data_IF_227904942846
#
_entry.id   IF_227904942846
#
_cell.length_a   1.000
_cell.length_b   1.000
_cell.length_c   1.000
_cell.angle_alpha   90.00
_cell.angle_beta   90.00
_cell.angle_gamma   90.00
#
_symmetry.space_group_name_H-M   'P 1'
#
loop_
_entity.id
_entity.type
_entity.pdbx_description
1 polymer ?
#
# COMPACT_ATOMS: atom_id res chain seq x y z
N UNK A 1 5.08 11.51 -2.11
CA UNK A 1 3.86 11.57 -3.35
C UNK A 1 4.70 10.79 -4.52
N UNK A 2 3.42 9.86 -5.04
CA UNK A 2 3.99 8.44 -6.24
C UNK A 2 4.18 9.14 -7.30
N UNK A 3 6.04 9.56 -7.31
CA UNK A 3 6.00 10.22 -8.39
C UNK A 3 6.10 9.27 -9.81
N UNK A 4 6.40 7.98 -9.53
CA UNK A 4 6.79 6.97 -10.61
C UNK A 4 5.54 6.52 -11.49
N UNK A 5 4.60 6.39 -10.51
CA UNK A 5 3.36 5.93 -10.67
C UNK A 5 2.65 7.09 -11.37
N UNK A 6 2.59 8.34 -11.19
CA UNK A 6 1.43 9.15 -11.38
C UNK A 6 2.33 10.10 -13.12
N UNK A 7 3.83 9.21 -13.55
CA UNK A 7 4.61 10.26 -14.49
C UNK A 7 4.11 8.89 -15.74
N UNK A 8 4.42 7.72 -15.13
CA UNK A 8 3.35 6.76 -15.62
C UNK A 8 2.19 6.82 -16.76
N UNK A 9 1.25 7.69 -15.73
CA UNK A 9 -0.27 7.84 -16.26
C UNK A 9 -0.06 9.39 -17.16
N UNK A 10 0.89 10.30 -16.55
CA UNK A 10 1.10 11.09 -17.48
C UNK A 10 1.53 10.75 -18.94
N UNK A 11 2.59 9.80 -18.94
CA UNK A 11 3.29 8.82 -20.24
C UNK A 11 2.17 8.19 -21.20
N UNK A 12 0.87 7.97 -20.52
CA UNK A 12 -0.18 6.98 -21.34
C UNK A 12 0.24 5.60 -21.23
N UNK A 13 1.41 5.25 -20.29
CA UNK A 13 1.62 3.87 -19.98
C UNK A 13 0.38 2.82 -19.25
N UNK A 14 -0.35 2.01 -19.90
CA UNK A 14 -1.85 1.43 -19.90
C UNK A 14 -1.28 0.29 -18.58
N UNK A 15 -0.42 -0.17 -18.55
CA UNK A 15 0.87 -1.37 -17.57
C UNK A 15 0.17 -1.33 -16.35
N UNK A 16 0.14 -0.08 -16.20
CA UNK A 16 0.15 0.66 -14.72
C UNK A 16 -1.14 0.17 -14.01
N UNK A 17 -2.43 -0.03 -14.91
CA UNK A 17 -3.31 -0.09 -14.11
C UNK A 17 -3.47 -1.86 -13.60
N UNK A 18 -2.39 -2.59 -14.52
CA UNK A 18 -2.26 -4.24 -14.52
C UNK A 18 -1.81 -3.76 -13.11
N UNK A 19 -0.51 -3.34 -12.49
CA UNK A 19 0.16 -3.09 -11.55
C UNK A 19 -0.65 -3.05 -10.19
N UNK A 20 -1.52 -2.00 -10.20
CA UNK A 20 -2.69 -1.00 -8.99
C UNK A 20 -3.30 -2.74 -9.29
N UNK A 21 -3.97 -3.44 -10.13
CA UNK A 21 -4.75 -4.57 -9.79
C UNK A 21 -4.04 -6.19 -8.91
N UNK A 22 -2.80 -5.90 -9.44
CA UNK A 22 -1.81 -6.83 -8.96
C UNK A 22 -1.64 -6.70 -7.41
N UNK A 23 -1.32 -5.44 -7.50
CA UNK A 23 -0.98 -5.01 -5.77
C UNK A 23 -2.32 -5.14 -5.18
N UNK A 24 -3.59 -4.99 -5.90
CA UNK A 24 -4.68 -5.06 -4.76
C UNK A 24 -5.29 -7.06 -4.39
N UNK A 25 -4.87 -7.69 -5.36
CA UNK A 25 -5.07 -8.89 -5.33
C UNK A 25 -3.65 -9.32 -4.43
N UNK A 26 -2.58 -8.80 -4.15
CA UNK A 26 -1.07 -9.30 -3.02
C UNK A 26 -1.74 -8.57 -2.23
N UNK A 27 -2.55 -7.73 -1.38
CA UNK A 27 -3.22 -7.35 -0.52
C UNK A 27 -4.54 -8.30 0.07
N UNK A 28 -5.86 -8.90 -0.91
CA UNK A 28 -6.52 -10.01 -0.51
C UNK A 28 -5.61 -10.73 -0.10
N UNK A 29 -4.53 -11.33 -0.76
CA UNK A 29 -3.94 -12.53 0.08
C UNK A 29 -2.76 -12.16 1.66
N UNK A 30 -2.69 -10.76 1.66
CA UNK A 30 -2.44 -10.74 3.07
C UNK A 30 -3.38 -10.53 3.76
N UNK A 31 -4.32 -10.19 3.82
CA UNK A 31 -6.03 -10.01 4.59
C UNK A 31 -6.23 -11.58 4.85
N UNK A 32 -5.90 -12.84 3.86
CA UNK A 32 -5.93 -14.28 4.20
C UNK A 32 -5.23 -15.02 5.55
N UNK A 33 -4.20 -14.01 5.69
CA UNK A 33 -2.92 -14.63 6.77
C UNK A 33 -3.52 -14.42 7.99
N UNK A 34 -3.95 -15.09 8.65
CA UNK A 34 -4.46 -14.81 10.24
C UNK A 34 -3.30 -14.15 11.15
N UNK A 35 -1.90 -13.76 10.60
CA UNK A 35 -1.09 -13.13 11.15
C UNK A 35 -1.46 -11.25 11.06
N UNK A 36 -2.44 -11.05 10.03
CA UNK A 36 -2.53 -9.73 9.64
C UNK A 36 -3.58 -9.05 10.72
N UNK A 37 -4.28 -10.19 11.12
CA UNK A 37 -5.30 -9.59 11.97
C UNK A 37 -4.76 -8.53 13.30
N UNK A 38 -3.19 -8.73 13.45
CA UNK A 38 -2.51 -7.65 14.32
C UNK A 38 -1.59 -6.78 13.48
N UNK A 39 -1.13 -5.45 14.17
CA UNK A 39 -0.81 -4.44 12.98
C UNK A 39 1.00 -5.23 13.63
N UNK A 40 1.48 -5.71 14.31
CA UNK A 40 2.38 -6.77 14.25
C UNK A 40 3.01 -7.85 13.70
N UNK A 41 1.92 -8.53 13.33
CA UNK A 41 2.24 -9.69 12.31
C UNK A 41 2.05 -8.97 10.86
N UNK A 42 0.86 -8.11 10.75
CA UNK A 42 0.95 -6.94 8.88
C UNK A 42 1.94 -6.63 8.83
N UNK A 43 3.12 -5.98 10.10
CA UNK A 43 4.32 -5.15 10.22
C UNK A 43 5.15 -6.38 9.60
N UNK A 44 5.48 -7.56 9.79
CA UNK A 44 5.98 -8.62 9.69
C UNK A 44 6.01 -9.33 8.01
N UNK A 45 4.70 -9.59 7.49
CA UNK A 45 4.24 -9.49 6.59
C UNK A 45 4.33 -8.27 5.67
N UNK A 46 3.99 -7.76 5.67
CA UNK A 46 4.37 -6.22 4.74
C UNK A 46 6.46 -6.23 4.58
N UNK A 47 7.16 -6.42 5.74
CA UNK A 47 8.17 -6.68 5.49
C UNK A 47 9.08 -7.59 4.37
N UNK A 48 8.03 -8.60 4.39
CA UNK A 48 8.95 -9.81 3.28
C UNK A 48 7.91 -9.51 2.11
N UNK A 49 6.74 -9.60 2.13
CA UNK A 49 6.30 -8.68 0.46
C UNK A 49 6.67 -7.76 0.07
N UNK A 50 7.46 -6.28 0.31
CA UNK A 50 7.69 -5.53 -0.24
C UNK A 50 8.28 -5.95 -1.54
N UNK A 51 9.33 -7.31 -1.57
CA UNK A 51 10.32 -7.83 -2.72
C UNK A 51 8.92 -8.34 -3.53
N UNK A 52 8.01 -8.98 -3.42
CA UNK A 52 6.88 -9.46 -3.91
C UNK A 52 6.28 -8.05 -4.60
N UNK A 53 6.02 -6.93 -4.28
CA UNK A 53 4.91 -5.77 -4.77
C UNK A 53 6.36 -5.38 -5.86
N UNK A 54 7.60 -5.37 -5.70
CA UNK A 54 8.69 -4.69 -6.31
C UNK A 54 8.49 -5.50 -7.35
N UNK A 55 8.74 -6.74 -7.44
CA UNK A 55 8.83 -7.50 -8.62
C UNK A 55 7.37 -7.45 -9.65
N UNK A 56 6.47 -7.40 -8.98
CA UNK A 56 4.83 -7.75 -9.47
C UNK A 56 4.27 -6.77 -10.30
N UNK A 57 5.02 -5.75 -9.31
CA UNK A 57 3.99 -4.12 -9.66
C UNK A 57 4.93 -3.47 -10.39
N UNK A 58 5.92 -3.41 -11.56
CA UNK A 58 6.43 -2.22 -11.99
C UNK A 58 7.72 -1.86 -11.80
N UNK A 59 8.19 -3.01 -11.17
CA UNK A 59 9.80 -2.94 -10.69
C UNK A 59 10.09 -2.10 -9.01
N UNK A 60 11.20 -2.00 -9.08
CA UNK A 60 11.34 -1.56 -6.98
C UNK A 60 10.52 -0.37 -7.26
N UNK A 61 10.41 0.96 -7.92
CA UNK A 61 10.10 2.20 -7.88
C UNK A 61 8.40 2.13 -7.76
N UNK A 62 7.96 1.90 -8.94
CA UNK A 62 6.48 2.02 -9.07
C UNK A 62 5.70 0.68 -7.74
N UNK A 63 6.54 -0.27 -7.37
CA UNK A 63 5.89 -1.41 -6.51
C UNK A 63 5.77 -1.01 -5.54
N UNK A 64 6.86 -0.61 -5.18
CA UNK A 64 6.71 0.30 -3.33
C UNK A 64 5.93 1.62 -3.27
N UNK A 65 5.21 2.48 -4.29
CA UNK A 65 4.56 3.12 -4.44
C UNK A 65 3.14 2.73 -4.29
N UNK A 66 3.02 1.73 -5.27
CA UNK A 66 1.71 0.82 -5.38
C UNK A 66 1.59 0.17 -4.32
N UNK A 67 2.39 -0.51 -3.89
CA UNK A 67 2.29 -1.14 -2.06
C UNK A 67 1.41 -0.63 -0.94
N UNK A 68 1.44 0.69 -1.37
CA UNK A 68 1.36 1.58 0.13
C UNK A 68 -0.02 2.09 -0.48
N UNK A 69 -0.01 2.85 -1.91
CA UNK A 69 -1.12 3.12 -2.19
C UNK A 69 -2.16 2.62 -2.37
N UNK A 70 -2.23 1.07 -2.61
CA UNK A 70 -3.22 0.39 -2.41
C UNK A 70 -3.39 0.21 -1.09
N UNK A 71 -2.36 -0.33 -0.10
CA UNK A 71 -2.72 -0.37 1.26
C UNK A 71 -3.53 0.48 1.98
N UNK A 72 -3.45 1.85 1.43
CA UNK A 72 -4.86 2.41 2.30
C UNK A 72 -5.67 2.69 1.39
N UNK A 73 -6.03 3.17 -0.12
CA UNK A 73 -6.28 3.23 -0.91
C UNK A 73 -8.05 2.35 -0.66
N UNK A 74 -7.66 0.86 -0.72
CA UNK A 74 -8.76 -0.26 -0.59
C UNK A 74 -9.61 -0.03 0.35
N UNK A 75 -9.35 0.65 1.01
CA UNK A 75 -10.38 0.84 2.44
C UNK A 75 -11.18 2.30 1.69
N UNK A 76 -10.85 3.02 1.63
CA UNK A 76 -11.36 4.63 1.24
C UNK A 76 -12.44 4.92 -0.06
N UNK A 77 -13.45 5.48 0.38
CA UNK A 77 -14.46 5.65 -0.98
C UNK A 77 -14.36 7.14 -0.86
N UNK A 78 -14.96 7.85 -1.86
CA UNK A 78 -14.93 9.09 -1.84
C UNK A 78 -16.60 9.16 -1.05
N UNK A 79 -17.41 9.01 -1.16
CA UNK A 79 -18.99 9.26 -0.19
C UNK A 79 -18.78 9.25 1.11
N UNK A 80 -17.77 8.28 1.73
CA UNK A 80 -17.64 7.94 2.81
C UNK A 80 -16.47 8.19 3.98
N UNK A 81 -15.52 8.55 2.86
CA UNK A 81 -13.95 8.20 3.23
C UNK A 81 -13.32 6.94 3.81
N UNK A 82 -13.22 6.48 4.96
CA UNK A 82 -12.86 5.19 5.42
C UNK A 82 -14.08 4.62 6.32
N UNK A 83 -15.04 5.08 6.69
CA UNK A 83 -15.96 4.68 7.33
C UNK A 83 -15.88 3.57 8.14
N UNK A 84 -16.43 2.05 8.00
CA UNK A 84 -16.21 1.25 8.72
C UNK A 84 -14.60 0.96 8.77
N UNK A 85 -14.11 0.93 7.88
CA UNK A 85 -12.92 0.39 7.37
C UNK A 85 -11.56 1.33 8.12
N UNK A 86 -12.25 2.53 8.77
CA UNK A 86 -10.93 3.64 9.66
C UNK A 86 -9.94 2.56 10.25
N UNK A 87 -10.53 1.76 11.41
CA UNK A 87 -9.63 0.76 12.01
C UNK A 87 -8.42 -0.28 11.29
N UNK A 88 -8.75 -0.72 9.79
CA UNK A 88 -8.43 -1.29 9.26
C UNK A 88 -7.41 -0.14 8.54
N UNK A 89 -7.73 0.74 8.04
CA UNK A 89 -6.59 2.02 7.33
C UNK A 89 -5.81 2.54 8.67
N UNK A 90 -5.90 2.79 9.61
CA UNK A 90 -5.45 2.75 10.88
C UNK A 90 -4.21 1.65 11.26
N UNK A 91 -4.43 0.43 11.09
CA UNK A 91 -3.88 -0.65 11.15
C UNK A 91 -2.65 -0.64 9.90
N UNK A 92 -3.40 -0.14 8.45
CA UNK A 92 -2.16 -0.34 8.00
C UNK A 92 -1.08 0.87 8.18
N UNK A 93 -1.42 1.72 8.85
CA UNK A 93 -0.51 2.62 9.50
C UNK A 93 0.46 2.45 9.91
N UNK A 94 -0.29 1.73 11.23
CA UNK A 94 0.38 1.20 12.35
C UNK A 94 1.76 0.11 11.76
N UNK A 95 1.00 -0.83 11.10
CA UNK A 95 1.95 -1.76 10.21
C UNK A 95 3.27 -1.12 9.36
N UNK A 96 3.13 -0.37 8.61
CA UNK A 96 4.01 0.45 7.66
C UNK A 96 5.02 1.01 8.99
N UNK A 97 4.44 1.57 9.71
CA UNK A 97 5.19 2.14 11.09
C UNK A 97 6.38 1.41 11.66
N UNK A 98 5.80 0.29 11.94
CA UNK A 98 6.06 -0.93 12.70
C UNK A 98 7.24 -1.92 11.78
N UNK A 99 7.40 -2.20 10.33
CA UNK A 99 7.70 -3.07 9.93
C UNK A 99 9.02 -2.69 9.76
N UNK A 100 10.01 -3.73 8.55
CA UNK A 100 11.36 -3.60 8.42
C UNK A 100 11.61 -3.22 6.87
N UNK A 101 10.31 -3.25 6.55
CA UNK A 101 10.43 -2.23 4.81
C UNK A 101 11.45 -0.92 4.83
N UNK A 102 11.67 -0.62 3.38
CA UNK A 102 12.76 0.56 3.43
C UNK A 102 12.10 1.98 3.78
N UNK A 103 13.03 2.38 3.63
CA UNK A 103 12.88 4.16 4.18
C UNK A 103 11.72 4.80 3.24
N UNK A 104 11.85 4.42 1.61
CA UNK A 104 10.96 4.89 0.42
C UNK A 104 9.57 4.67 0.77
N UNK A 105 9.15 3.00 1.36
CA UNK A 105 8.00 2.62 1.75
C UNK A 105 7.81 3.27 2.78
N UNK A 106 8.23 3.33 3.92
CA UNK A 106 8.04 3.99 5.17
C UNK A 106 7.59 5.81 4.71
N UNK A 107 8.82 6.14 4.07
CA UNK A 107 8.52 7.43 3.60
C UNK A 107 6.93 7.90 2.93
N UNK A 108 6.78 6.94 1.91
CA UNK A 108 5.50 7.09 0.83
C UNK A 108 4.54 6.89 2.14
N UNK A 109 4.48 5.59 3.23
CA UNK A 109 3.37 5.11 3.89
C UNK A 109 2.92 6.66 4.82
N UNK A 110 3.90 7.29 5.84
CA UNK A 110 3.56 8.10 6.09
C UNK A 110 2.40 9.73 5.57
N UNK A 111 3.34 9.85 3.95
CA UNK A 111 2.53 10.47 3.37
C UNK A 111 1.02 10.32 2.66
N UNK A 112 1.14 8.85 2.52
CA UNK A 112 -0.26 8.59 2.00
C UNK A 112 -1.15 8.51 3.36
N UNK A 113 -0.96 8.73 4.20
CA UNK A 113 -1.44 8.49 5.78
C UNK A 113 -2.01 10.09 5.90
N UNK A 114 -1.18 11.21 5.41
CA UNK A 114 -1.47 12.82 5.22
C UNK A 114 -2.76 12.60 4.55
N UNK A 115 -2.32 12.10 3.24
CA UNK A 115 -3.38 12.32 2.16
C UNK A 115 -4.45 11.77 2.61
N UNK A 116 -5.14 10.74 3.41
CA UNK A 116 -6.22 10.21 3.94
C UNK A 116 -6.75 10.83 5.18
N UNK A 117 -6.02 11.72 5.57
CA UNK A 117 -6.07 12.84 6.59
C UNK A 117 -5.95 11.55 8.41
N UNK A 118 -5.11 10.77 8.55
CA UNK A 118 -4.82 9.56 9.13
C UNK A 118 -3.74 9.89 10.55
N UNK A 119 -3.20 10.88 9.98
CA UNK A 119 -2.25 11.58 10.93
C UNK A 119 -2.68 13.15 11.89
#
# INVERSE_FOLDING_TARGET
MASYTIESLINGDTAIVDNYQNAFRLWQEIWENPESDTADGLARILTVRQITFEHQCGGRWIGQEIMVAVGYGQFYSNADGFGENAERATMVKVAFSRSSCSLEVKGEARRMARIYNLE
#
